data_IF_108624507091
#
_entry.id   IF_108624507091
#
_cell.length_a   1.000
_cell.length_b   1.000
_cell.length_c   1.000
_cell.angle_alpha   90.00
_cell.angle_beta   90.00
_cell.angle_gamma   90.00
#
_symmetry.space_group_name_H-M   'P 1'
#
loop_
_entity.id
_entity.type
_entity.pdbx_description
1 polymer ?
#
# COMPACT_ATOMS: atom_id res chain seq x y z
N UNK A 1 2.52 -4.25 6.78
CA UNK A 1 2.78 -3.18 5.57
C UNK A 1 1.13 -3.30 5.13
N UNK A 2 0.01 -3.95 5.65
CA UNK A 2 -0.97 -3.93 5.39
C UNK A 2 -1.24 -3.93 3.81
N UNK A 3 -0.84 -4.65 3.13
CA UNK A 3 -0.70 -5.15 1.68
C UNK A 3 -1.07 -6.21 1.61
N UNK A 4 -2.26 -6.44 0.28
CA UNK A 4 -1.62 -7.93 -0.43
C UNK A 4 -1.02 -8.00 -0.76
N UNK A 5 -0.50 -9.62 -1.61
CA UNK A 5 0.67 -9.96 -2.58
C UNK A 5 0.55 -8.99 -3.47
N UNK A 6 -0.80 -8.87 -3.89
CA UNK A 6 -0.36 -8.33 -5.80
C UNK A 6 -0.30 -7.03 -5.48
N UNK A 7 -0.88 -6.40 -4.29
CA UNK A 7 -0.20 -4.85 -4.07
C UNK A 7 1.47 -4.49 -4.09
N UNK A 8 1.95 -5.49 -2.92
CA UNK A 8 3.44 -5.52 -2.72
C UNK A 8 4.48 -5.98 -3.53
N UNK A 9 3.73 -6.86 -4.45
CA UNK A 9 4.57 -7.01 -5.74
C UNK A 9 4.96 -6.19 -6.90
N UNK A 10 3.65 -5.22 -6.82
CA UNK A 10 3.70 -4.07 -7.69
C UNK A 10 4.61 -3.16 -7.15
N UNK A 11 4.50 -2.56 -6.23
CA UNK A 11 5.61 -1.82 -5.19
C UNK A 11 6.68 -1.93 -5.39
N UNK A 12 7.20 -3.77 -5.37
CA UNK A 12 8.54 -3.90 -5.38
C UNK A 12 9.04 -3.61 -6.44
N UNK A 13 8.26 -4.34 -7.60
CA UNK A 13 8.68 -3.87 -8.76
C UNK A 13 9.18 -2.87 -9.30
N UNK A 14 7.96 -2.02 -8.83
CA UNK A 14 8.10 -0.09 -9.37
C UNK A 14 9.61 0.38 -8.40
N UNK A 15 10.25 -0.21 -7.48
CA UNK A 15 11.38 0.28 -6.72
C UNK A 15 12.62 -0.95 -7.50
N UNK A 16 12.54 -1.78 -7.86
CA UNK A 16 13.61 -2.64 -9.15
C UNK A 16 13.69 -1.84 -10.75
N UNK A 17 12.16 -1.24 -10.80
CA UNK A 17 12.54 -0.23 -12.36
C UNK A 17 13.01 1.19 -11.36
N UNK A 18 13.08 1.81 -10.75
CA UNK A 18 13.92 3.21 -9.80
C UNK A 18 12.94 3.67 -10.27
N UNK A 19 11.25 3.89 -10.11
CA UNK A 19 10.25 4.31 -10.22
C UNK A 19 9.64 4.97 -9.32
N UNK A 20 10.25 5.96 -8.60
CA UNK A 20 10.16 6.76 -7.23
C UNK A 20 9.75 8.05 -8.05
N UNK A 21 9.27 8.89 -6.77
CA UNK A 21 8.22 10.13 -7.42
C UNK A 21 8.86 11.20 -7.83
N UNK A 22 10.49 11.12 -7.45
CA UNK A 22 11.23 12.11 -8.41
C UNK A 22 11.83 11.64 -9.98
N UNK A 23 11.18 10.38 -10.52
CA UNK A 23 11.31 9.93 -11.76
C UNK A 23 10.15 10.29 -12.45
N UNK A 24 10.78 9.80 -14.33
CA UNK A 24 9.84 10.01 -14.97
C UNK A 24 8.80 9.11 -14.62
N UNK A 25 7.08 8.99 -14.68
CA UNK A 25 6.43 8.19 -14.98
C UNK A 25 6.54 7.14 -15.99
N UNK A 26 6.61 5.71 -16.27
CA UNK A 26 6.21 4.55 -16.89
C UNK A 26 5.18 4.25 -17.22
N UNK A 27 4.85 3.46 -18.48
CA UNK A 27 3.54 2.80 -18.70
C UNK A 27 3.42 2.01 -17.75
N UNK A 28 2.25 2.21 -17.59
CA UNK A 28 1.43 0.97 -16.41
C UNK A 28 1.73 -0.64 -17.20
N UNK A 29 1.67 -0.72 -18.73
CA UNK A 29 2.07 -2.07 -19.28
C UNK A 29 3.47 -2.44 -18.67
N UNK A 30 4.32 -1.73 -18.50
CA UNK A 30 5.92 -2.40 -18.11
C UNK A 30 5.64 -2.63 -16.83
N UNK A 31 4.79 -1.76 -16.02
CA UNK A 31 5.05 -2.43 -14.40
C UNK A 31 3.98 -3.50 -14.16
N UNK A 32 3.17 -3.63 -14.84
CA UNK A 32 2.07 -5.15 -14.85
C UNK A 32 2.80 -6.27 -15.84
N UNK A 33 4.00 -5.97 -17.03
CA UNK A 33 4.60 -6.84 -17.33
C UNK A 33 5.45 -7.39 -16.22
N UNK A 34 6.29 -6.37 -15.71
CA UNK A 34 7.73 -6.98 -14.77
C UNK A 34 7.26 -7.73 -13.46
N UNK A 35 6.09 -7.19 -12.97
CA UNK A 35 5.36 -7.97 -12.04
C UNK A 35 4.53 -8.98 -11.67
N UNK A 36 3.79 -9.39 -13.13
CA UNK A 36 3.44 -10.51 -13.99
C UNK A 36 4.51 -11.59 -13.69
N UNK A 37 5.86 -11.36 -14.53
CA UNK A 37 7.02 -11.91 -15.17
C UNK A 37 7.68 -12.48 -13.98
N UNK A 38 8.14 -11.91 -13.10
CA UNK A 38 8.75 -12.07 -12.07
C UNK A 38 7.99 -12.53 -10.47
N UNK A 39 7.08 -12.36 -10.37
CA UNK A 39 6.78 -12.28 -9.01
C UNK A 39 4.85 -13.01 -8.86
N UNK A 40 4.18 -12.34 -9.84
CA UNK A 40 2.97 -12.41 -9.63
C UNK A 40 2.21 -13.65 -10.89
N UNK A 41 2.23 -14.64 -11.07
CA UNK A 41 1.75 -15.37 -11.63
C UNK A 41 0.20 -15.52 -12.43
N UNK A 42 -0.61 -14.20 -12.21
CA UNK A 42 -1.62 -14.37 -12.51
C UNK A 42 -2.26 -13.40 -13.67
N UNK A 43 -3.44 -12.98 -14.08
CA UNK A 43 -3.71 -12.37 -15.30
C UNK A 43 -3.09 -10.91 -15.38
N UNK A 44 -3.20 -10.17 -16.32
CA UNK A 44 -2.76 -8.85 -16.35
C UNK A 44 -3.52 -7.96 -16.05
N UNK A 45 -4.77 -8.07 -15.99
CA UNK A 45 -6.33 -7.63 -15.47
C UNK A 45 -6.45 -7.16 -14.20
N UNK A 46 -6.09 -8.16 -13.45
CA UNK A 46 -6.16 -8.05 -12.10
C UNK A 46 -4.83 -7.75 -11.51
N UNK A 47 -3.83 -7.76 -12.05
CA UNK A 47 -2.88 -6.93 -11.54
C UNK A 47 -2.96 -5.21 -12.47
N UNK A 48 -3.58 -5.11 -13.00
CA UNK A 48 -3.71 -3.97 -13.70
C UNK A 48 -4.35 -3.19 -12.96
N UNK A 49 -5.70 -4.26 -12.45
CA UNK A 49 -6.64 -3.45 -11.63
C UNK A 49 -6.51 -2.85 -9.99
N UNK A 50 -5.50 -3.71 -9.59
CA UNK A 50 -4.77 -3.81 -7.93
C UNK A 50 -4.33 -2.12 -8.31
N UNK A 51 -3.04 -1.81 -9.39
CA UNK A 51 -2.08 -1.07 -10.08
C UNK A 51 -3.60 0.10 -9.74
N UNK A 52 -4.20 0.17 -10.37
CA UNK A 52 -5.17 1.28 -10.70
C UNK A 52 -5.88 1.30 -9.30
N UNK A 53 -6.66 0.59 -8.67
CA UNK A 53 -7.06 1.20 -7.37
C UNK A 53 -6.17 2.17 -6.33
N UNK A 54 -4.41 1.19 -6.28
CA UNK A 54 -4.03 2.36 -5.55
C UNK A 54 -3.09 3.79 -6.03
N UNK A 55 -3.98 4.11 -6.86
CA UNK A 55 -3.84 5.51 -7.52
C UNK A 55 -4.98 6.19 -8.08
N UNK A 56 -5.93 5.55 -7.20
CA UNK A 56 -7.59 6.17 -6.96
C UNK A 56 -7.27 6.79 -5.81
N UNK A 57 -7.84 8.12 -6.32
CA UNK A 57 -8.27 9.24 -5.08
C UNK A 57 -9.59 8.36 -4.00
N UNK A 58 -10.55 8.18 -4.57
CA UNK A 58 -11.66 7.63 -4.02
C UNK A 58 -11.46 6.05 -3.63
N UNK A 59 -10.39 5.46 -3.88
CA UNK A 59 -10.52 4.17 -3.79
C UNK A 59 -9.42 3.81 -2.57
N UNK A 60 -8.42 4.94 -2.30
CA UNK A 60 -7.31 4.54 -1.16
C UNK A 60 -7.41 6.03 -0.85
N UNK A 61 -7.35 5.67 0.74
CA UNK A 61 -7.03 7.07 1.36
C UNK A 61 -5.68 7.34 1.45
N UNK A 62 -4.57 7.08 1.36
CA UNK A 62 -3.43 7.97 1.09
C UNK A 62 -2.83 6.72 0.11
N UNK A 63 -2.72 7.05 -1.38
CA UNK A 63 -2.65 6.14 -2.42
C UNK A 63 -0.92 6.43 -2.73
N UNK A 64 -0.24 4.65 -3.05
CA UNK A 64 0.61 4.15 -2.71
C UNK A 64 0.96 4.61 -4.30
N UNK A 65 0.60 4.88 -4.92
CA UNK A 65 1.05 5.31 -6.84
C UNK A 65 -0.03 6.79 -7.35
N UNK A 66 1.36 7.24 -7.77
CA UNK A 66 1.24 8.24 -8.35
C UNK A 66 0.99 8.07 -10.26
N UNK A 67 -0.52 7.95 -10.52
CA UNK A 67 -0.76 7.68 -11.93
C UNK A 67 -0.64 8.88 -12.50
N UNK A 68 -0.63 8.65 -14.13
CA UNK A 68 -0.69 10.15 -15.05
C UNK A 68 -1.69 9.05 -16.03
N UNK A 69 -2.55 10.14 -16.93
CA UNK A 69 -3.54 9.50 -17.37
C UNK A 69 -5.15 8.83 -16.63
N UNK A 70 -5.73 8.79 -17.82
CA UNK A 70 -7.15 8.18 -17.28
C UNK A 70 -6.80 7.48 -16.15
N UNK A 71 -7.36 6.90 -15.44
CA UNK A 71 -7.86 6.21 -14.21
C UNK A 71 -8.54 5.80 -13.60
N UNK A 72 -9.55 6.57 -14.31
CA UNK A 72 -11.35 6.15 -14.24
C UNK A 72 -11.98 7.18 -13.68
N UNK A 73 -12.95 6.98 -13.34
CA UNK A 73 -14.12 8.22 -12.46
C UNK A 73 -14.61 7.78 -11.43
N UNK A 74 -14.64 8.47 -10.09
CA UNK A 74 -15.81 7.90 -9.47
C UNK A 74 -17.00 8.05 -9.06
N UNK A 75 -17.84 8.27 -10.72
CA UNK A 75 -18.45 7.84 -11.58
C UNK A 75 -19.17 6.77 -12.10
N UNK A 76 -18.08 5.87 -11.96
CA UNK A 76 -17.94 4.40 -12.37
C UNK A 76 -17.52 4.12 -14.07
N UNK A 77 -16.45 5.39 -14.25
CA UNK A 77 -16.32 4.77 -15.94
C UNK A 77 -14.50 4.31 -15.10
N UNK A 78 -14.04 3.33 -15.72
CA UNK A 78 -12.95 2.42 -15.91
C UNK A 78 -11.84 3.00 -16.34
N UNK A 79 -10.49 2.74 -15.79
CA UNK A 79 -9.44 3.43 -16.59
C UNK A 79 -9.04 2.98 -17.65
N UNK A 80 -8.26 3.98 -18.87
CA UNK A 80 -7.55 4.20 -19.92
C UNK A 80 -6.96 2.05 -19.98
N UNK A 81 -6.84 1.37 -20.84
CA UNK A 81 -5.88 0.41 -20.90
C UNK A 81 -4.62 0.56 -20.23
N UNK A 82 -3.72 -0.25 -20.20
CA UNK A 82 -2.77 -0.13 -19.16
C UNK A 82 -1.37 0.42 -20.06
N UNK A 83 -1.40 0.39 -21.70
CA UNK A 83 -0.55 0.85 -22.63
C UNK A 83 -0.42 2.34 -23.02
N UNK A 84 -1.79 3.23 -22.19
CA UNK A 84 -1.87 4.47 -22.49
C UNK A 84 -1.67 5.02 -20.96
N UNK A 85 -1.87 4.59 -19.75
CA UNK A 85 -1.56 5.05 -18.32
C UNK A 85 -0.16 5.16 -18.12
N UNK A 86 0.51 5.83 -17.38
CA UNK A 86 1.56 5.48 -16.78
C UNK A 86 1.56 6.06 -15.17
N UNK A 87 2.85 5.39 -14.54
CA UNK A 87 2.71 5.66 -13.31
C UNK A 87 3.86 5.23 -12.59
N UNK A 88 4.08 5.82 -11.52
CA UNK A 88 5.17 6.14 -10.39
C UNK A 88 4.89 5.37 -9.15
N UNK A 89 5.91 5.40 -8.03
CA UNK A 89 5.93 5.48 -6.93
C UNK A 89 5.65 6.97 -6.19
N UNK A 90 4.32 7.21 -5.17
CA UNK A 90 4.09 8.25 -4.83
C UNK A 90 5.15 8.73 -3.43
N UNK A 91 5.10 9.44 -2.92
CA UNK A 91 6.22 9.85 -2.21
C UNK A 91 5.72 8.91 -0.72
N UNK A 92 4.49 8.82 0.20
CA UNK A 92 3.96 8.23 0.98
C UNK A 92 4.99 6.79 0.57
N UNK A 93 4.47 6.38 -0.24
CA UNK A 93 5.42 4.84 -0.60
C UNK A 93 6.80 4.65 -0.12
N UNK A 94 7.36 5.40 -0.32
CA UNK A 94 8.79 5.60 -0.02
C UNK A 94 8.75 5.36 1.13
N UNK A 95 7.87 5.46 2.11
CA UNK A 95 7.72 5.32 3.51
C UNK A 95 7.35 4.11 4.15
N UNK A 96 6.91 3.45 3.16
CA UNK A 96 6.96 1.72 3.42
C UNK A 96 7.95 1.09 2.55
N UNK A 97 8.74 1.24 2.13
CA UNK A 97 9.83 0.89 1.10
C UNK A 97 11.49 1.29 1.56
N UNK A 98 11.74 2.31 2.42
CA UNK A 98 12.71 3.12 2.91
C UNK A 98 13.18 1.94 3.97
N UNK A 99 14.61 1.88 3.72
CA UNK A 99 15.20 0.63 4.64
C UNK A 99 15.38 -0.98 4.52
N UNK A 100 14.53 -0.83 2.98
CA UNK A 100 14.44 -2.12 2.31
C UNK A 100 15.95 -3.54 2.11
N UNK A 101 16.52 -2.28 1.77
CA UNK A 101 18.04 -3.04 1.84
C UNK A 101 18.90 -3.13 2.56
N UNK A 102 18.11 -2.87 3.88
CA UNK A 102 19.17 -3.03 5.28
C UNK A 102 18.53 -4.39 6.21
N UNK A 103 18.79 -5.39 5.72
CA UNK A 103 18.05 -6.38 6.26
C UNK A 103 16.77 -6.20 7.41
N UNK A 104 16.52 -5.40 6.95
CA UNK A 104 14.79 -5.44 7.88
C UNK A 104 13.65 -6.17 7.63
N UNK A 105 13.73 -7.09 6.17
CA UNK A 105 12.28 -7.96 6.14
C UNK A 105 12.99 -9.00 5.53
N UNK A 106 12.69 -10.14 5.88
CA UNK A 106 12.92 -11.15 5.05
C UNK A 106 12.78 -11.24 3.15
N UNK A 107 12.92 -12.16 2.81
CA UNK A 107 12.96 -12.11 1.77
C UNK A 107 13.07 -13.98 1.47
N UNK A 108 12.33 -13.85 0.15
CA UNK A 108 11.46 -15.42 -0.34
C UNK A 108 11.57 -15.62 -1.80
N UNK A 109 11.70 -17.13 -2.02
CA UNK A 109 12.22 -17.13 -3.41
C UNK A 109 10.39 -17.17 -4.13
N UNK A 110 10.64 -16.40 -5.48
CA UNK A 110 9.17 -16.21 -6.13
C UNK A 110 8.75 -17.39 -6.38
N UNK A 111 7.35 -17.23 -7.03
CA UNK A 111 7.09 -18.66 -8.04
C UNK A 111 7.92 -19.99 -8.32
N UNK A 112 9.25 -19.22 -9.46
CA UNK A 112 9.69 -20.29 -10.20
C UNK A 112 11.54 -20.35 -9.68
N UNK A 113 11.74 -20.00 -8.97
CA UNK A 113 12.77 -19.32 -7.28
C UNK A 113 13.76 -18.99 -8.47
N UNK A 114 13.75 -17.91 -9.45
CA UNK A 114 14.41 -17.64 -10.34
C UNK A 114 14.81 -16.21 -9.30
N UNK A 115 13.95 -15.50 -8.96
CA UNK A 115 13.87 -13.99 -8.30
C UNK A 115 13.44 -14.37 -6.48
N UNK A 116 14.16 -13.18 -6.26
CA UNK A 116 13.29 -13.06 -4.51
C UNK A 116 12.59 -11.50 -4.52
N UNK A 117 11.55 -12.06 -3.26
CA UNK A 117 10.53 -10.97 -3.03
C UNK A 117 10.57 -10.66 -1.51
N UNK A 118 9.95 -9.28 -0.97
CA UNK A 118 10.07 -9.25 0.18
C UNK A 118 9.04 -9.97 1.01
N UNK A 119 8.84 -10.66 2.05
CA UNK A 119 7.44 -11.23 2.45
C UNK A 119 6.90 -10.10 2.96
N UNK A 120 6.93 -9.20 3.36
CA UNK A 120 6.41 -8.00 3.72
C UNK A 120 7.30 -6.57 3.65
N UNK A 121 6.71 -5.90 3.41
CA UNK A 121 7.69 -4.40 3.40
C UNK A 121 7.68 -3.63 4.71
N UNK A 122 9.15 -2.79 4.86
CA UNK A 122 9.67 -2.54 6.20
C UNK A 122 8.86 -1.57 6.69
N UNK A 123 8.04 -0.74 6.19
CA UNK A 123 6.67 0.27 6.62
C UNK A 123 6.77 1.16 7.42
N UNK A 124 7.62 2.29 7.62
CA UNK A 124 7.48 3.16 8.36
C UNK A 124 6.57 3.79 9.31
N UNK A 125 5.25 3.39 8.46
CA UNK A 125 3.94 3.98 9.39
C UNK A 125 3.09 3.00 8.95
N UNK A 126 1.78 2.39 9.74
CA UNK A 126 1.26 1.74 10.14
C UNK A 126 0.07 1.92 8.90
N UNK A 127 0.54 1.11 7.91
CA UNK A 127 -0.29 1.13 6.03
C UNK A 127 -1.43 0.44 6.27
N UNK A 128 -1.95 -0.38 7.23
CA UNK A 128 -2.73 -1.65 7.57
C UNK A 128 -3.85 -0.62 8.40
N UNK A 129 -3.46 0.26 9.37
CA UNK A 129 -4.35 0.76 9.94
C UNK A 129 -5.24 2.38 9.09
N UNK A 130 -4.09 2.80 8.51
CA UNK A 130 -4.27 4.55 7.51
C UNK A 130 -5.23 4.16 6.36
N UNK A 131 -4.54 3.11 5.39
CA UNK A 131 -5.44 2.61 4.13
C UNK A 131 -6.69 1.42 4.60
N UNK A 132 -6.86 0.86 5.40
CA UNK A 132 -7.58 -0.33 5.24
C UNK A 132 -7.26 -1.28 4.76
N UNK A 133 -8.05 -2.45 4.83
CA UNK A 133 -8.18 -3.97 3.87
C UNK A 133 -9.33 -4.30 4.36
N UNK A 134 -9.67 -4.87 3.17
CA UNK A 134 -10.74 -6.03 3.21
C UNK A 134 -10.48 -7.05 2.30
N UNK A 135 -10.69 -8.38 3.09
CA UNK A 135 -10.37 -9.49 2.28
C UNK A 135 -11.52 -10.81 2.67
N UNK A 136 -11.96 -11.51 1.76
CA UNK A 136 -12.56 -12.74 1.80
C UNK A 136 -11.47 -14.10 1.82
N UNK A 137 -11.33 -15.01 3.10
CA UNK A 137 -11.01 -16.02 2.81
C UNK A 137 -11.51 -17.54 2.95
N UNK A 138 -10.97 -18.67 2.87
CA UNK A 138 -11.53 -19.88 3.42
C UNK A 138 -11.28 -19.81 4.95
N UNK A 139 -12.72 -19.58 5.38
CA UNK A 139 -12.84 -19.68 6.63
C UNK A 139 -12.61 -18.51 7.77
N UNK A 140 -12.44 -17.06 7.01
CA UNK A 140 -11.98 -15.76 7.18
C UNK A 140 -12.74 -14.74 6.75
N UNK A 141 -12.67 -13.69 7.00
CA UNK A 141 -12.53 -11.93 6.63
C UNK A 141 -12.23 -10.97 7.27
N UNK A 142 -11.55 -10.27 6.22
CA UNK A 142 -11.00 -9.23 7.42
C UNK A 142 -12.06 -7.85 6.42
N UNK A 143 -12.53 -6.91 7.17
CA UNK A 143 -12.34 -5.63 6.80
C UNK A 143 -11.68 -4.25 7.82
N UNK A 144 -10.97 -3.84 7.69
CA UNK A 144 -10.29 -3.05 8.65
C UNK A 144 -10.50 -1.57 7.46
N UNK A 145 -11.03 -0.57 7.83
CA UNK A 145 -11.50 1.13 7.24
C UNK A 145 -10.26 1.36 7.67
N UNK A 146 -10.11 2.67 6.48
CA UNK A 146 -9.12 3.58 6.48
C UNK A 146 -9.51 4.63 7.47
N UNK A 147 -7.85 5.15 8.01
CA UNK A 147 -8.31 5.72 9.42
C UNK A 147 -6.81 7.12 8.86
N UNK A 148 -7.13 8.15 9.27
CA UNK A 148 -6.37 9.54 9.16
C UNK A 148 -4.79 9.00 9.64
N UNK A 149 -4.29 9.51 9.19
CA UNK A 149 -2.42 9.12 9.60
C UNK A 149 -2.07 10.29 10.68
N UNK A 150 -2.28 11.21 11.06
CA UNK A 150 -2.47 12.00 11.83
C UNK A 150 -2.91 11.54 13.54
N UNK A 151 -3.67 10.85 13.14
CA UNK A 151 -4.75 10.55 14.46
C UNK A 151 -3.59 9.77 14.78
N UNK A 152 -3.66 8.33 13.54
CA UNK A 152 -2.88 6.97 13.96
C UNK A 152 -1.44 7.25 14.63
N UNK A 153 -0.87 8.54 13.83
CA UNK A 153 0.62 8.31 14.59
C UNK A 153 0.71 9.57 15.82
N UNK A 154 -0.24 10.02 15.69
CA UNK A 154 -0.39 10.37 17.38
C UNK A 154 -0.75 9.38 18.61
N UNK A 155 -1.83 8.21 18.33
CA UNK A 155 -1.87 7.21 19.10
C UNK A 155 -1.03 6.45 19.24
N UNK A 156 0.14 6.09 18.58
CA UNK A 156 1.41 5.29 18.46
C UNK A 156 2.23 6.11 19.19
N UNK A 157 2.73 7.07 19.15
CA UNK A 157 3.26 8.21 19.97
C UNK A 157 2.74 8.05 21.47
N UNK A 158 1.62 8.19 21.66
CA UNK A 158 0.74 7.98 22.93
C UNK A 158 0.85 6.66 23.06
N UNK A 159 1.11 5.66 22.97
CA UNK A 159 1.15 4.26 23.61
C UNK A 159 2.78 3.93 23.82
N UNK A 160 3.33 4.61 22.82
CA UNK A 160 5.06 4.48 23.59
C UNK A 160 5.53 5.29 24.60
N UNK A 161 4.52 6.66 24.51
CA UNK A 161 5.23 7.58 25.86
C UNK A 161 4.57 6.39 27.14
N UNK A 162 3.50 6.35 26.94
CA UNK A 162 2.78 5.47 28.06
C UNK A 162 3.64 4.67 29.01
N UNK A 163 4.15 3.66 27.86
CA UNK A 163 5.08 2.69 28.24
C UNK A 163 6.63 2.78 28.87
N UNK A 164 7.01 4.69 28.03
CA UNK A 164 8.35 4.42 28.74
C UNK A 164 8.54 5.17 29.83
N UNK A 165 7.48 6.15 29.90
CA UNK A 165 7.67 6.79 30.76
C UNK A 165 6.48 6.90 31.94
N UNK A 166 5.38 5.75 32.26
CA UNK A 166 4.65 5.07 33.08
C UNK A 166 4.77 3.82 33.40
N UNK A 167 5.20 3.30 32.71
CA UNK A 167 5.32 2.03 32.28
C UNK A 167 4.02 0.92 32.52
N UNK A 168 3.02 1.63 31.64
CA UNK A 168 1.77 1.29 31.48
C UNK A 168 1.12 0.57 30.29
N UNK A 169 0.34 0.29 30.12
CA UNK A 169 -0.35 0.09 29.01
C UNK A 169 -1.93 1.14 28.39
N UNK A 170 -1.23 1.74 27.42
CA UNK A 170 -2.36 2.84 26.78
C UNK A 170 -4.57 1.80 26.85
N UNK A 171 -5.26 2.59 27.55
CA UNK A 171 -6.39 2.03 27.76
C UNK A 171 -7.08 2.77 26.11
N UNK A 172 -8.26 1.83 25.86
CA UNK A 172 -9.20 2.15 24.75
C UNK A 172 -9.55 3.60 24.59
N UNK A 173 -9.95 4.04 25.53
CA UNK A 173 -10.88 5.02 26.25
C UNK A 173 -9.80 6.46 25.60
N UNK A 174 -8.72 6.33 26.32
CA UNK A 174 -7.24 6.85 26.22
C UNK A 174 -7.10 7.33 24.19
N UNK A 175 -6.78 6.08 23.24
CA UNK A 175 -6.85 5.96 21.81
C UNK A 175 -8.33 6.38 21.24
N UNK A 176 -9.22 6.30 21.83
CA UNK A 176 -10.71 6.71 21.41
C UNK A 176 -10.83 8.54 21.57
N UNK A 177 -10.00 9.33 22.45
CA UNK A 177 -9.92 10.40 22.04
C UNK A 177 -8.80 10.95 21.15
N UNK A 178 -8.03 10.23 20.84
CA UNK A 178 -7.62 10.53 19.42
C UNK A 178 -7.66 10.24 18.35
N UNK A 179 -7.87 8.75 18.13
CA UNK A 179 -8.36 8.48 17.08
C UNK A 179 -10.25 8.31 17.02
N UNK A 180 -10.83 9.31 16.12
CA UNK A 180 -11.92 9.64 16.19
C UNK A 180 -13.24 8.81 15.52
N UNK A 181 -12.49 7.64 15.13
CA UNK A 181 -12.91 6.94 14.10
C UNK A 181 -12.46 6.85 12.75
N UNK A 182 -13.07 6.01 11.90
CA UNK A 182 -12.59 5.94 10.22
C UNK A 182 -12.44 7.17 9.43
N UNK A 183 -12.02 7.41 8.73
CA UNK A 183 -11.35 8.17 8.00
C UNK A 183 -11.78 7.92 6.13
N UNK A 184 -12.70 7.79 5.57
CA UNK A 184 -12.84 7.56 4.58
C UNK A 184 -12.09 8.35 3.28
N UNK A 185 -11.70 7.70 2.17
CA UNK A 185 -11.34 8.98 0.78
C UNK A 185 -12.23 9.68 -0.04
N UNK A 186 -13.73 9.30 0.58
CA UNK A 186 -14.44 9.88 0.14
C UNK A 186 -15.21 10.94 1.07
N UNK A 187 -14.56 11.08 2.29
CA UNK A 187 -14.92 11.90 3.40
C UNK A 187 -16.11 11.64 4.01
N UNK A 188 -16.78 10.07 4.30
CA UNK A 188 -17.62 9.64 5.05
C UNK A 188 -17.40 8.96 6.23
#
# INVERSE_FOLDING_TARGET
DGLKPVQRRILYSMVELNNGPDKPHRKCARIVGDTMGKYHPHGDSSIYGALVNMAQEWSTRYMLVDGHGNFGSVDGDGAAAMRYTEARLSKISMELISDINKDTVDFVPNFDETEKEPSVLPARFPNLLVNGTTGIAVGMATNIPPHNLKEIIAAVVKIIDNRIEEDRETTIEELLEIVKGPDFPTGA
#
